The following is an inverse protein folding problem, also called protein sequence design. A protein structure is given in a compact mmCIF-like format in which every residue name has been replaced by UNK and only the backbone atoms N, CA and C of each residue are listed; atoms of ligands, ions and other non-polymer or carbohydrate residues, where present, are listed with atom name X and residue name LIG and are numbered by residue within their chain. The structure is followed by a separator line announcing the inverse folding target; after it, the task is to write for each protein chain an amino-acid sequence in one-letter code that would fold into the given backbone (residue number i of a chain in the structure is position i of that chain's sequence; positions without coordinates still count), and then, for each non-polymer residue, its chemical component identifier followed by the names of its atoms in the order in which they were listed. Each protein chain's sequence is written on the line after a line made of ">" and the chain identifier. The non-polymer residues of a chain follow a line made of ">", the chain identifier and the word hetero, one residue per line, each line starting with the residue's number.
data_IF_511942557406
#
_entry.id   IF_511942557406
#
_cell.length_a   1.000
_cell.length_b   1.000
_cell.length_c   1.000
_cell.angle_alpha   90.00
_cell.angle_beta   90.00
_cell.angle_gamma   90.00
#
_symmetry.space_group_name_H-M   'P 1'
#
loop_
_entity.id
_entity.type
_entity.pdbx_description
1 polymer ?
#
# COMPACT_ATOMS: atom_id res chain seq x y z
N UNK A 1 32.46 11.31 -39.57
CA UNK A 1 32.87 11.37 -37.83
C UNK A 1 31.75 12.15 -37.08
N UNK A 2 30.49 11.42 -36.53
CA UNK A 2 29.69 11.93 -35.89
C UNK A 2 30.31 11.88 -34.64
N UNK A 3 30.67 12.86 -33.77
CA UNK A 3 30.89 12.30 -32.39
C UNK A 3 29.14 12.22 -31.43
N UNK A 4 29.14 11.08 -31.64
CA UNK A 4 27.78 11.01 -30.33
C UNK A 4 28.17 11.61 -28.92
N UNK A 5 27.78 12.65 -28.61
CA UNK A 5 27.47 12.79 -27.16
C UNK A 5 26.89 11.85 -26.50
N UNK A 6 27.77 11.10 -25.48
CA UNK A 6 27.29 10.12 -24.68
C UNK A 6 26.19 11.27 -23.44
N UNK A 7 25.23 10.93 -23.86
CA UNK A 7 24.08 11.54 -22.26
C UNK A 7 24.25 11.26 -21.17
N UNK A 8 25.65 11.86 -20.53
CA UNK A 8 26.00 11.45 -19.18
C UNK A 8 24.64 11.65 -18.08
N UNK A 9 23.94 10.38 -17.99
CA UNK A 9 23.20 10.40 -17.16
C UNK A 9 23.36 10.42 -15.91
N UNK A 10 22.91 11.71 -15.00
CA UNK A 10 23.14 11.85 -13.51
C UNK A 10 22.44 10.32 -12.31
N UNK A 11 22.95 9.65 -12.10
CA UNK A 11 22.81 8.53 -11.45
C UNK A 11 22.46 9.29 -10.06
N UNK A 12 21.22 9.17 -9.16
CA UNK A 12 20.79 9.97 -8.20
C UNK A 12 22.31 9.16 -7.20
N UNK A 13 22.59 10.14 -6.34
CA UNK A 13 23.87 10.10 -5.56
C UNK A 13 23.36 8.61 -4.87
N UNK A 14 22.73 8.99 -3.85
CA UNK A 14 21.90 7.76 -3.41
C UNK A 14 21.59 5.85 -3.79
N UNK A 15 21.69 6.04 -5.64
CA UNK A 15 21.20 4.97 -6.02
C UNK A 15 22.89 4.52 -6.25
N UNK A 16 23.98 4.85 -6.76
CA UNK A 16 25.39 4.92 -7.04
C UNK A 16 25.83 4.43 -5.60
N UNK A 17 25.55 5.09 -3.95
CA UNK A 17 25.89 4.48 -3.17
C UNK A 17 25.47 3.33 -2.73
N UNK A 18 24.34 2.87 -2.76
CA UNK A 18 23.31 1.58 -2.48
C UNK A 18 23.97 0.43 -3.29
N UNK A 19 24.16 0.64 -4.45
CA UNK A 19 24.89 -0.02 -5.51
C UNK A 19 26.34 -0.46 -5.05
N UNK A 20 27.32 0.65 -4.70
CA UNK A 20 28.67 0.84 -4.39
C UNK A 20 28.45 -0.56 -2.98
N UNK A 21 27.43 -0.06 -2.05
CA UNK A 21 27.81 -1.03 -1.24
C UNK A 21 27.71 -2.78 -0.69
N UNK A 22 26.18 -3.12 -1.86
CA UNK A 22 25.38 -4.15 -2.74
C UNK A 22 26.92 -4.63 -2.89
N UNK A 23 27.61 -4.38 -4.38
CA UNK A 23 29.03 -5.07 -4.59
C UNK A 23 30.27 -5.01 -4.06
N UNK A 24 30.18 -3.75 -3.20
CA UNK A 24 31.20 -4.25 -2.11
C UNK A 24 30.84 -5.40 -1.12
N UNK A 25 29.74 -5.31 -0.64
CA UNK A 25 29.44 -6.66 0.20
C UNK A 25 29.26 -8.50 -0.71
N UNK A 26 29.31 -8.51 -2.31
CA UNK A 26 29.27 -9.40 -3.27
C UNK A 26 30.60 -9.76 -3.43
N UNK A 27 31.61 -8.68 -3.33
CA UNK A 27 33.42 -8.70 -3.45
C UNK A 27 33.62 -9.14 -1.93
N UNK A 28 33.32 -8.81 -1.23
CA UNK A 28 33.18 -9.46 0.46
C UNK A 28 33.25 -10.84 0.28
N UNK A 29 32.33 -11.22 -0.52
CA UNK A 29 31.70 -12.53 -0.08
C UNK A 29 32.10 -13.26 -0.89
N UNK A 30 32.46 -12.84 -2.27
CA UNK A 30 33.49 -13.92 -3.22
C UNK A 30 35.16 -14.21 -2.62
N UNK A 31 35.66 -12.88 -1.96
CA UNK A 31 36.44 -13.29 -1.62
C UNK A 31 36.71 -14.20 0.04
N UNK A 32 36.15 -13.90 0.45
CA UNK A 32 35.32 -14.93 2.53
C UNK A 32 35.49 -15.90 1.82
N UNK A 33 35.26 -16.98 0.78
CA UNK A 33 35.18 -18.25 0.08
C UNK A 33 33.52 -18.27 0.10
N UNK A 34 32.76 -17.48 0.42
CA UNK A 34 31.09 -17.64 0.09
C UNK A 34 30.93 -18.14 -1.49
N UNK A 35 31.45 -19.16 -1.87
CA UNK A 35 30.98 -19.09 -3.35
C UNK A 35 29.92 -19.37 -3.87
N UNK A 36 29.93 -20.68 -2.75
CA UNK A 36 28.62 -21.55 -2.79
C UNK A 36 27.32 -20.52 -2.38
N UNK A 37 27.14 -19.32 -1.71
CA UNK A 37 26.29 -18.90 -0.95
C UNK A 37 25.99 -17.91 -3.11
N UNK A 38 26.89 -17.18 -3.52
CA UNK A 38 26.61 -16.32 -4.41
C UNK A 38 25.69 -17.20 -5.73
N UNK A 39 26.85 -18.40 -5.86
CA UNK A 39 25.91 -19.41 -6.66
C UNK A 39 24.71 -20.00 -6.71
N UNK A 40 24.15 -19.89 -5.44
CA UNK A 40 22.62 -20.30 -4.95
C UNK A 40 21.81 -19.04 -5.48
N UNK A 41 22.38 -18.24 -5.02
CA UNK A 41 21.92 -16.94 -5.00
C UNK A 41 21.46 -16.37 -7.01
N UNK A 42 22.21 -17.56 -8.12
CA UNK A 42 22.32 -17.22 -9.61
C UNK A 42 22.87 -16.46 -9.70
N UNK A 43 24.40 -15.92 -9.29
CA UNK A 43 25.51 -15.25 -9.71
C UNK A 43 26.47 -16.51 -10.87
N UNK A 44 26.68 -16.11 -11.95
CA UNK A 44 27.75 -16.66 -12.46
C UNK A 44 29.26 -17.03 -12.43
N UNK A 45 29.92 -18.31 -12.21
CA UNK A 45 31.58 -18.20 -11.87
C UNK A 45 32.12 -17.27 -12.82
N UNK A 46 31.80 -16.73 -13.80
CA UNK A 46 33.05 -15.82 -14.15
C UNK A 46 32.88 -14.56 -13.44
N UNK A 47 31.21 -13.72 -12.71
CA UNK A 47 30.94 -12.85 -11.70
C UNK A 47 31.70 -12.77 -10.89
N UNK A 48 31.56 -14.05 -10.01
CA UNK A 48 32.49 -14.39 -9.22
C UNK A 48 33.83 -14.15 -9.04
N UNK A 49 34.59 -14.62 -9.79
CA UNK A 49 35.45 -14.34 -10.42
C UNK A 49 36.04 -12.67 -10.67
N UNK A 50 35.38 -12.33 -11.24
CA UNK A 50 35.42 -10.74 -11.87
C UNK A 50 35.50 -10.31 -10.08
N UNK A 51 34.23 -10.70 -9.29
CA UNK A 51 34.07 -9.65 -7.96
C UNK A 51 35.21 -9.88 -6.76
N UNK A 52 36.09 -11.29 -7.19
CA UNK A 52 37.35 -11.37 -6.14
C UNK A 52 38.60 -10.14 -6.59
N UNK A 53 38.45 -9.59 -8.15
CA UNK A 53 39.54 -8.96 -8.40
C UNK A 53 39.22 -7.88 -8.56
N UNK A 54 37.80 -7.18 -8.17
CA UNK A 54 37.24 -5.94 -8.38
C UNK A 54 37.95 -4.86 -7.53
N UNK A 55 38.79 -3.88 -7.71
CA UNK A 55 39.09 -2.63 -6.99
C UNK A 55 38.05 -1.89 -6.80
N UNK A 56 38.82 -1.33 -5.61
CA UNK A 56 37.69 0.15 -5.16
C UNK A 56 37.27 0.76 -6.23
N UNK A 57 38.32 1.48 -7.00
CA UNK A 57 37.88 2.01 -8.32
C UNK A 57 36.59 1.57 -9.43
N UNK A 58 37.19 0.28 -9.46
CA UNK A 58 36.64 -0.52 -10.76
C UNK A 58 35.05 -0.77 -10.04
N UNK A 59 34.97 -1.15 -8.88
CA UNK A 59 33.70 -0.96 -7.77
C UNK A 59 32.63 0.22 -8.02
N UNK A 60 33.11 0.92 -7.86
CA UNK A 60 32.91 2.24 -8.44
C UNK A 60 32.38 2.83 -9.83
N UNK A 61 32.71 2.33 -10.48
CA UNK A 61 32.61 2.62 -12.30
C UNK A 61 31.59 1.08 -12.38
N UNK A 62 31.14 0.17 -11.80
CA UNK A 62 30.27 -0.45 -11.94
C UNK A 62 29.15 -0.19 -10.99
N UNK A 63 28.92 0.18 -9.96
CA UNK A 63 28.16 1.53 -9.17
C UNK A 63 27.03 2.32 -9.98
N UNK A 64 27.94 3.23 -11.04
CA UNK A 64 27.34 3.79 -12.28
C UNK A 64 26.82 3.59 -12.93
N UNK A 65 26.64 2.32 -13.92
CA UNK A 65 26.47 1.24 -14.26
C UNK A 65 25.03 0.83 -14.24
N UNK A 66 24.47 0.52 -12.88
CA UNK A 66 23.64 -0.76 -11.78
C UNK A 66 22.02 0.35 -12.52
N UNK A 67 22.13 1.41 -13.05
CA UNK A 67 21.02 1.80 -13.07
C UNK A 67 19.73 1.48 -13.90
N UNK A 68 20.46 -0.12 -14.82
CA UNK A 68 19.25 -0.61 -15.91
C UNK A 68 19.32 -2.26 -15.10
N UNK A 69 19.90 -2.46 -13.85
CA UNK A 69 19.66 -3.56 -13.12
C UNK A 69 18.79 -3.84 -12.22
N UNK A 70 18.73 -3.10 -11.37
CA UNK A 70 18.13 -2.83 -10.05
C UNK A 70 17.39 -1.63 -9.82
N UNK A 71 15.95 -1.59 -9.87
CA UNK A 71 15.12 -0.64 -9.50
C UNK A 71 15.29 -0.64 -7.91
N UNK A 72 16.46 0.11 -7.34
CA UNK A 72 16.84 0.57 -5.74
C UNK A 72 15.29 1.04 -5.70
N UNK A 73 14.73 2.12 -6.23
CA UNK A 73 13.13 2.71 -5.24
C UNK A 73 12.05 1.29 -5.31
N UNK A 74 12.01 1.14 -6.37
CA UNK A 74 10.90 -0.45 -6.03
C UNK A 74 11.33 -1.33 -4.76
N UNK A 75 12.97 -1.35 -4.58
CA UNK A 75 13.22 -2.17 -3.37
C UNK A 75 13.40 -1.18 -2.01
N UNK A 76 13.64 -0.55 -2.09
CA UNK A 76 13.10 0.49 -1.00
C UNK A 76 12.03 0.66 -0.44
N UNK A 77 10.76 0.74 -1.70
CA UNK A 77 9.30 0.66 -1.67
C UNK A 77 9.10 -1.00 -0.88
N UNK A 78 10.11 -1.96 -1.34
CA UNK A 78 9.40 -3.11 -0.65
C UNK A 78 9.34 -3.07 0.88
N UNK A 79 11.05 -2.57 1.17
CA UNK A 79 11.59 -3.03 2.65
C UNK A 79 10.99 -2.21 3.18
N UNK A 80 10.81 -0.93 3.03
CA UNK A 80 10.03 0.14 3.70
C UNK A 80 8.41 -0.09 3.69
N UNK A 81 7.79 -1.06 3.29
CA UNK A 81 6.24 -1.35 2.85
C UNK A 81 5.81 -1.39 4.37
N UNK A 82 5.20 0.26 4.82
CA UNK A 82 4.27 0.35 5.61
C UNK A 82 3.25 -0.81 5.61
N UNK A 83 3.09 -1.93 5.92
CA UNK A 83 2.16 -2.71 6.63
C UNK A 83 1.39 -2.40 6.73
N UNK A 84 0.02 -2.47 6.41
CA UNK A 84 -1.40 -2.33 7.63
C UNK A 84 -0.86 -2.63 8.29
N UNK A 85 -1.48 -1.91 9.33
CA UNK A 85 -1.78 -2.56 11.22
C UNK A 85 -2.90 -3.71 10.80
N UNK A 86 -2.71 -5.11 11.51
CA UNK A 86 -3.41 -6.33 11.48
C UNK A 86 -4.83 -5.59 11.81
N UNK A 87 -4.49 -4.92 12.70
CA UNK A 87 -6.43 -4.46 13.25
C UNK A 87 -7.24 -3.79 11.98
N UNK A 88 -6.24 -2.81 11.45
CA UNK A 88 -7.09 -1.99 10.30
C UNK A 88 -7.91 -2.95 9.00
N UNK A 89 -6.82 -4.37 8.65
CA UNK A 89 -6.75 -4.78 7.50
C UNK A 89 -8.19 -5.45 6.63
N UNK A 90 -8.74 -5.78 7.97
CA UNK A 90 -10.24 -5.96 7.74
C UNK A 90 -11.31 -5.27 7.40
N UNK A 91 -11.20 -4.22 7.79
CA UNK A 91 -11.92 -2.61 7.33
C UNK A 91 -11.89 -2.37 6.04
N UNK A 92 -10.48 -2.38 5.77
CA UNK A 92 -9.93 -1.64 5.05
C UNK A 92 -10.33 -3.08 3.37
N UNK A 93 -10.32 -4.38 4.06
CA UNK A 93 -10.44 -5.02 2.77
C UNK A 93 -11.94 -5.54 2.65
N UNK A 94 -12.63 -4.84 3.42
CA UNK A 94 -14.31 -4.54 3.12
C UNK A 94 -14.74 -3.15 3.03
N UNK A 95 -13.77 -1.91 2.05
CA UNK A 95 -14.00 -1.30 1.79
C UNK A 95 -14.12 0.28 2.89
N UNK A 96 -13.65 0.06 3.26
CA UNK A 96 -13.88 0.97 4.40
C UNK A 96 -13.44 2.29 3.80
N UNK A 97 -14.13 3.43 3.48
CA UNK A 97 -13.63 4.60 3.01
C UNK A 97 -12.65 5.91 4.08
N UNK A 98 -12.10 6.43 3.12
CA UNK A 98 -11.43 7.53 4.35
C UNK A 98 -12.05 8.12 4.88
N UNK A 99 -13.00 9.12 5.11
CA UNK A 99 -13.78 9.40 5.67
C UNK A 99 -14.41 8.93 7.28
N UNK A 100 -14.42 6.77 6.61
CA UNK A 100 -14.64 6.41 8.02
C UNK A 100 -13.67 5.62 8.67
N UNK A 101 -12.59 5.83 8.15
CA UNK A 101 -11.45 5.21 8.97
C UNK A 101 -10.82 6.44 9.52
N UNK A 102 -10.95 7.68 9.23
CA UNK A 102 -10.43 8.99 9.71
C UNK A 102 -11.77 9.79 11.16
N UNK A 103 -13.00 9.08 11.04
CA UNK A 103 -14.16 8.95 12.01
C UNK A 103 -14.01 7.78 12.93
N UNK A 104 -13.38 6.30 12.60
CA UNK A 104 -13.91 5.42 13.56
C UNK A 104 -11.88 5.22 14.45
N UNK A 105 -11.20 5.45 13.44
CA UNK A 105 -9.42 5.36 14.12
C UNK A 105 -8.77 6.40 13.93
N UNK A 106 -9.33 7.80 13.47
CA UNK A 106 -8.44 8.97 13.04
C UNK A 106 -7.23 8.71 12.20
N UNK A 107 -7.69 8.02 11.32
CA UNK A 107 -6.75 7.97 9.95
C UNK A 107 -6.65 8.44 9.13
N UNK A 108 -5.82 9.46 8.88
CA UNK A 108 -5.87 10.35 7.71
C UNK A 108 -5.96 9.77 6.25
N UNK A 109 -6.32 10.46 5.39
CA UNK A 109 -6.44 9.76 3.68
C UNK A 109 -5.04 9.73 2.93
N UNK A 110 -4.01 10.14 3.92
CA UNK A 110 -2.94 9.83 3.42
C UNK A 110 -2.47 8.46 3.73
N UNK A 111 -2.84 7.99 4.77
CA UNK A 111 -2.02 6.64 5.02
C UNK A 111 -3.12 5.28 4.19
N UNK A 112 -4.36 5.97 4.53
CA UNK A 112 -5.71 4.86 3.80
C UNK A 112 -4.98 4.53 2.16
N UNK A 113 -5.26 5.99 1.27
CA UNK A 113 -4.36 5.37 -0.06
C UNK A 113 -3.39 4.52 -0.48
N UNK A 114 -2.08 4.42 0.16
CA UNK A 114 -1.52 3.42 0.31
C UNK A 114 -1.50 2.42 0.46
N UNK A 115 -2.18 2.34 1.35
CA UNK A 115 -2.57 0.75 2.06
C UNK A 115 -3.94 0.04 1.13
N UNK A 116 -4.32 0.97 0.73
CA UNK A 116 -5.74 0.11 -0.18
C UNK A 116 -4.60 0.01 -1.57
N UNK A 117 -4.20 0.68 -2.16
CA UNK A 117 -3.33 0.42 -3.48
C UNK A 117 -2.37 -0.92 -3.65
N UNK A 118 -1.93 -1.26 -2.07
CA UNK A 118 -1.36 -2.60 -1.27
C UNK A 118 -2.11 -3.77 -1.17
N UNK A 119 -3.36 -2.91 -0.93
CA UNK A 119 -4.14 -4.97 -0.71
C UNK A 119 -5.14 -5.28 -2.43
N UNK A 120 -5.13 -6.20 -2.39
CA UNK A 120 -5.97 -6.56 -3.48
C UNK A 120 -7.29 -6.86 -2.94
N UNK A 121 -7.79 -5.40 -2.72
CA UNK A 121 -9.26 -5.19 -2.25
C UNK A 121 -10.40 -6.12 -3.72
N UNK A 122 -11.10 -6.81 -3.48
CA UNK A 122 -12.32 -7.20 -4.62
C UNK A 122 -13.12 -6.02 -4.84
N UNK A 123 -13.73 -6.37 -6.48
CA UNK A 123 -14.14 -4.73 -7.00
C UNK A 123 -15.29 -4.64 -6.37
N UNK A 124 -16.22 -5.76 -5.52
CA UNK A 124 -17.54 -5.53 -5.02
C UNK A 124 -17.67 -4.69 -3.64
N UNK A 125 -16.08 -4.99 -2.97
CA UNK A 125 -16.26 -3.94 -1.79
C UNK A 125 -15.15 -2.19 -2.15
N UNK A 126 -14.99 -2.07 -3.65
CA UNK A 126 -15.00 -0.57 -3.67
C UNK A 126 -15.63 0.36 -4.53
N UNK A 127 -17.49 -0.23 -4.56
CA UNK A 127 -18.46 0.48 -4.21
C UNK A 127 -18.68 1.53 -3.94
N UNK A 128 -19.40 2.07 -4.25
CA UNK A 128 -19.85 3.59 -3.44
C UNK A 128 -21.20 3.37 -3.01
N UNK A 129 -21.94 2.21 -3.61
CA UNK A 129 -23.36 1.90 -3.50
C UNK A 129 -23.94 0.81 -3.20
N UNK A 130 -24.71 0.40 -2.10
CA UNK A 130 -25.16 -0.99 -1.97
C UNK A 130 -25.57 -1.85 -3.34
N UNK A 131 -25.10 -2.94 -3.60
CA UNK A 131 -25.87 -3.88 -4.45
C UNK A 131 -27.55 -3.69 -4.06
N UNK A 132 -28.49 -3.79 -5.46
CA UNK A 132 -29.89 -3.61 -5.42
C UNK A 132 -30.18 -4.92 -4.67
N UNK A 133 -29.58 -6.21 -5.00
CA UNK A 133 -29.99 -7.25 -4.76
C UNK A 133 -29.77 -7.44 -2.94
N UNK A 134 -29.13 -6.52 -2.62
CA UNK A 134 -28.54 -6.46 -0.87
C UNK A 134 -28.92 -5.36 -0.30
N UNK A 135 -29.52 -4.36 -1.12
CA UNK A 135 -29.97 -3.04 -0.94
C UNK A 135 -31.08 -3.06 0.38
N UNK A 136 -32.08 -3.72 0.08
CA UNK A 136 -33.64 -3.70 1.35
C UNK A 136 -32.85 -4.42 2.50
N UNK A 137 -32.50 -5.45 2.70
CA UNK A 137 -32.25 -6.74 4.08
C UNK A 137 -31.02 -5.45 4.48
N UNK A 138 -30.16 -4.61 3.92
CA UNK A 138 -28.85 -3.98 4.28
C UNK A 138 -29.65 -2.87 5.48
N UNK A 139 -30.21 -1.65 4.36
CA UNK A 139 -30.72 -0.72 4.72
C UNK A 139 -31.62 -1.40 6.08
N UNK A 140 -32.75 -2.24 5.92
CA UNK A 140 -33.46 -2.60 7.13
C UNK A 140 -32.21 -3.34 8.65
N UNK A 141 -30.97 -3.63 8.52
CA UNK A 141 -30.39 -3.98 9.48
C UNK A 141 -29.35 -2.33 9.75
N UNK A 142 -29.10 -1.84 9.02
CA UNK A 142 -28.60 -0.28 9.29
C UNK A 142 -29.86 0.62 10.39
N UNK A 143 -31.38 0.47 9.54
CA UNK A 143 -32.07 0.83 10.88
C UNK A 143 -32.33 0.32 11.77
N UNK A 144 -32.19 -0.82 12.27
CA UNK A 144 -32.42 -1.81 13.17
C UNK A 144 -31.12 -1.08 14.40
N UNK A 145 -29.85 -0.55 13.73
CA UNK A 145 -29.24 0.13 14.31
C UNK A 145 -29.28 1.22 15.14
N UNK A 146 -29.70 2.00 14.32
CA UNK A 146 -30.36 3.16 14.49
C UNK A 146 -31.36 3.50 15.05
N UNK A 147 -32.07 2.38 15.69
CA UNK A 147 -32.33 2.14 16.97
C UNK A 147 -32.00 2.31 18.50
N UNK A 148 -30.31 2.41 18.05
CA UNK A 148 -29.59 2.41 19.54
C UNK A 148 -28.64 3.43 19.49
N UNK A 149 -28.41 4.20 17.90
CA UNK A 149 -27.24 4.70 17.57
C UNK A 149 -27.92 5.84 16.90
N UNK A 150 -26.75 6.86 16.68
CA UNK A 150 -27.34 7.89 15.62
C UNK A 150 -26.38 7.13 14.69
N UNK A 151 -26.98 7.28 13.11
CA UNK A 151 -26.39 7.48 11.95
C UNK A 151 -24.99 7.14 11.84
N UNK A 152 -24.42 8.33 12.64
CA UNK A 152 -22.78 8.54 12.19
C UNK A 152 -22.35 7.64 13.64
N UNK A 153 -22.57 7.14 14.95
CA UNK A 153 -22.37 6.37 16.11
C UNK A 153 -22.20 5.32 16.12
N UNK A 154 -23.03 4.47 14.79
CA UNK A 154 -22.59 2.86 15.10
C UNK A 154 -21.31 2.72 14.92
N UNK A 155 -20.77 1.74 15.70
CA UNK A 155 -19.93 0.90 15.85
C UNK A 155 -19.34 0.51 14.51
N UNK A 156 -18.30 0.46 14.25
CA UNK A 156 -17.67 -0.10 13.04
C UNK A 156 -17.43 -1.45 12.64
N UNK A 157 -17.92 -2.00 14.00
CA UNK A 157 -17.59 -3.17 14.15
C UNK A 157 -18.79 -4.50 14.17
N UNK A 158 -19.51 -3.58 14.04
CA UNK A 158 -21.43 -4.07 13.64
C UNK A 158 -21.28 -3.85 12.58
N UNK A 159 -20.65 -2.76 11.75
CA UNK A 159 -20.72 -2.24 10.23
C UNK A 159 -19.86 -3.49 10.13
N UNK A 160 -19.23 -3.89 10.30
CA UNK A 160 -18.04 -4.57 9.73
C UNK A 160 -18.65 -6.67 9.76
N UNK A 161 -19.58 -6.62 10.35
CA UNK A 161 -20.38 -7.71 10.75
C UNK A 161 -21.15 -7.73 9.57
N UNK A 162 -22.30 -6.47 9.45
CA UNK A 162 -23.02 -6.33 8.14
C UNK A 162 -22.36 -6.76 6.86
N UNK A 163 -21.35 -6.02 6.84
CA UNK A 163 -20.54 -6.50 5.46
C UNK A 163 -19.53 -7.09 5.08
N UNK A 164 -18.93 -8.53 6.22
CA UNK A 164 -18.78 -9.99 5.90
C UNK A 164 -20.03 -10.68 5.81
N UNK A 165 -21.53 -10.30 6.44
CA UNK A 165 -22.51 -11.56 5.94
C UNK A 165 -23.58 -11.48 4.82
N UNK A 166 -23.13 -10.06 4.33
CA UNK A 166 -24.08 -9.33 3.35
C UNK A 166 -23.03 -9.01 1.68
N UNK A 167 -21.52 -9.75 1.76
CA UNK A 167 -21.12 -9.59 1.41
C UNK A 167 -20.98 -7.73 0.31
N UNK A 168 -21.24 -6.86 1.25
CA UNK A 168 -20.91 -5.72 0.79
C UNK A 168 -20.19 -4.59 0.97
N UNK A 169 -19.81 -3.62 0.60
CA UNK A 169 -19.03 -2.41 0.89
C UNK A 169 -19.27 -1.20 2.24
N UNK A 170 -18.42 -1.06 3.02
CA UNK A 170 -18.60 -0.59 4.01
C UNK A 170 -18.85 0.53 3.74
N UNK A 171 -17.51 1.62 2.87
CA UNK A 171 -17.88 2.30 2.72
C UNK A 171 -19.43 2.87 1.16
N UNK A 172 -19.78 1.49 0.90
CA UNK A 172 -21.47 1.96 0.43
C UNK A 172 -22.42 1.74 2.15
N UNK A 173 -22.32 1.54 2.61
CA UNK A 173 -23.29 1.53 3.86
C UNK A 173 -23.31 3.06 4.04
N UNK A 174 -21.42 3.31 4.50
CA UNK A 174 -21.38 4.49 5.20
C UNK A 174 -22.00 6.06 4.31
N UNK A 175 -21.86 5.64 2.87
CA UNK A 175 -22.64 6.45 2.06
C UNK A 175 -24.35 6.59 2.51
N UNK A 176 -24.88 5.78 2.74
CA UNK A 176 -26.18 5.50 3.34
C UNK A 176 -26.36 6.76 4.22
N UNK A 177 -25.68 5.94 5.55
CA UNK A 177 -25.82 6.43 6.47
C UNK A 177 -25.51 8.30 6.79
N UNK A 178 -24.78 8.73 5.69
CA UNK A 178 -24.10 9.54 5.99
C UNK A 178 -26.03 10.60 5.29
N UNK A 179 -26.28 10.03 4.03
CA UNK A 179 -27.70 11.04 3.86
C UNK A 179 -28.34 10.86 4.95
N UNK A 180 -28.60 9.68 5.68
CA UNK A 180 -29.69 9.95 7.05
C UNK A 180 -29.18 11.27 8.09
N UNK A 181 -28.41 11.00 7.89
CA UNK A 181 -27.75 11.97 9.31
C UNK A 181 -27.64 13.78 8.79
N UNK A 182 -27.84 13.58 7.22
CA UNK A 182 -27.63 15.28 7.05
C UNK A 182 -29.82 15.31 6.45
N UNK A 183 -30.13 14.19 6.80
CA UNK A 183 -32.21 14.36 6.55
C UNK A 183 -32.62 14.90 7.84
N UNK A 184 -31.82 13.91 9.21
CA UNK A 184 -32.43 14.21 10.78
C UNK A 184 -32.07 15.86 10.66
N UNK A 185 -30.47 15.87 10.14
CA UNK A 185 -30.35 17.36 10.98
C UNK A 185 -30.96 18.66 10.18
N UNK A 186 -31.73 18.48 9.36
CA UNK A 186 -32.30 19.06 8.19
C UNK A 186 -33.40 19.35 8.80
N UNK A 187 -34.27 18.18 9.47
CA UNK A 187 -35.59 18.12 10.06
C UNK A 187 -35.96 18.81 11.65
N UNK A 188 -34.51 18.81 11.74
CA UNK A 188 -34.38 19.36 13.56
C UNK A 188 -34.62 20.65 13.40
N UNK A 189 -33.63 21.21 12.23
CA UNK A 189 -33.57 22.70 11.77
C UNK A 189 -35.16 23.39 11.47
N UNK A 190 -35.84 22.87 11.46
CA UNK A 190 -37.55 22.83 10.33
C UNK A 190 -37.88 23.08 11.31
N UNK A 191 -38.20 22.03 12.79
CA UNK A 191 -38.90 22.11 13.43
C UNK A 191 -38.62 23.01 14.82
N UNK A 192 -37.23 24.16 14.60
CA UNK A 192 -36.67 25.02 15.45
C UNK A 192 -37.17 26.75 14.87
N UNK A 193 -37.83 26.52 13.80
CA UNK A 193 -38.50 27.50 13.55
C UNK A 193 -39.96 27.84 13.63
#
# INVERSE_FOLDING_TARGET
>A
MSSKKEDVKVVDVLTADVCRLIVGHLSMLACSGEEKALLASGIPKSNIRALKRLSYEDSWKLSQKADDVLDIKALLKGVFKKNVPEEYLPYLMYGANNKQMEHHFRIRASKCGPWRDDLNIERKFRTRLLPNKKYKIVVDLLNDLCEKHTPMGIPIDELLTIAQQHQVSLGAMWTELEKWDEEDEADKKKQKK
#
